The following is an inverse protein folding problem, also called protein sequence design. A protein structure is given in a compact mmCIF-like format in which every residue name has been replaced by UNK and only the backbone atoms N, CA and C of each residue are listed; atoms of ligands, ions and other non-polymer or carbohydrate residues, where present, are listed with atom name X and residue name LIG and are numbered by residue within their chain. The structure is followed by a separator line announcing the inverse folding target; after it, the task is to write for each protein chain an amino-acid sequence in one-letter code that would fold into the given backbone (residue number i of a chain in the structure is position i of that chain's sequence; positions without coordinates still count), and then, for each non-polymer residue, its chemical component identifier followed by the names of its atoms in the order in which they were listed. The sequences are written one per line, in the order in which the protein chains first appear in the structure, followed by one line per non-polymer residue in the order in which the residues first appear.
data_IF_744596330558
#
_entry.id   IF_744596330558
#
_cell.length_a   1.000
_cell.length_b   1.000
_cell.length_c   1.000
_cell.angle_alpha   90.00
_cell.angle_beta   90.00
_cell.angle_gamma   90.00
#
_symmetry.space_group_name_H-M   'P 1'
#
loop_
_entity.id
_entity.type
_entity.pdbx_description
1 polymer ?
#
# COMPACT_ATOMS: atom_id res chain seq x y z
N UNK A 1 38.98 5.70 -0.34
CA UNK A 1 40.05 7.18 -0.14
C UNK A 1 41.21 7.08 0.21
N UNK A 2 41.70 7.85 -1.68
CA UNK A 2 43.41 8.05 -1.39
C UNK A 2 43.38 9.60 -0.83
N UNK A 3 44.29 9.61 0.28
CA UNK A 3 44.53 11.32 0.62
C UNK A 3 45.68 11.14 0.10
N UNK A 4 46.46 12.17 -0.91
CA UNK A 4 47.64 12.37 -1.64
C UNK A 4 47.80 13.48 -1.07
N UNK A 5 48.55 14.22 -0.02
CA UNK A 5 49.30 15.51 0.72
C UNK A 5 50.02 16.39 -0.39
N UNK A 6 49.55 17.07 -0.83
CA UNK A 6 50.44 17.85 -1.54
C UNK A 6 50.71 18.84 -0.37
N UNK A 7 52.53 18.75 -0.41
CA UNK A 7 53.42 19.56 0.15
C UNK A 7 54.07 20.25 -0.17
N UNK A 8 54.29 21.68 0.50
CA UNK A 8 55.34 22.74 0.40
C UNK A 8 57.08 22.52 0.32
N UNK A 9 57.71 23.15 -0.34
CA UNK A 9 59.56 23.14 -0.46
C UNK A 9 59.90 22.96 0.99
N UNK A 10 59.38 23.08 2.09
CA UNK A 10 59.28 22.65 3.61
C UNK A 10 58.71 21.51 4.13
N UNK A 11 58.25 20.98 3.47
CA UNK A 11 57.05 20.13 4.17
C UNK A 11 56.10 19.81 4.68
N UNK A 12 56.20 21.21 4.71
CA UNK A 12 54.41 21.53 5.16
C UNK A 12 53.19 21.02 4.94
N UNK A 13 51.51 20.38 4.74
CA UNK A 13 50.82 20.54 4.14
C UNK A 13 50.22 22.18 3.70
N UNK A 14 50.06 21.86 1.94
CA UNK A 14 49.61 23.37 1.46
C UNK A 14 48.10 23.58 1.11
N UNK A 15 47.72 22.30 0.73
CA UNK A 15 46.09 21.96 0.40
C UNK A 15 45.55 20.62 0.90
N UNK A 16 44.57 19.96 0.92
CA UNK A 16 43.63 19.09 0.98
C UNK A 16 42.48 19.05 -0.38
N UNK A 17 42.99 18.79 -1.35
CA UNK A 17 42.00 18.44 -2.69
C UNK A 17 40.63 17.29 -1.90
N UNK A 18 39.59 17.87 -1.67
CA UNK A 18 38.51 16.83 -1.36
C UNK A 18 37.49 16.77 -2.75
N UNK A 19 38.29 15.38 -3.26
CA UNK A 19 37.22 14.60 -4.43
C UNK A 19 35.46 14.60 -3.23
N UNK A 20 35.25 15.08 -3.50
CA UNK A 20 33.66 15.05 -3.03
C UNK A 20 32.71 14.85 -3.95
N UNK A 21 32.97 15.15 -5.09
CA UNK A 21 32.55 15.27 -6.28
C UNK A 21 32.42 13.78 -7.14
N UNK A 22 30.87 13.65 -6.81
CA UNK A 22 30.32 12.54 -7.87
C UNK A 22 30.34 10.86 -7.02
N UNK A 23 30.46 10.99 -5.91
CA UNK A 23 29.95 9.88 -5.22
C UNK A 23 28.30 9.74 -5.21
N UNK A 24 27.83 10.74 -4.51
CA UNK A 24 26.27 10.97 -4.30
C UNK A 24 25.47 10.64 -5.57
N UNK A 25 25.34 11.33 -6.36
CA UNK A 25 24.95 10.39 -7.95
C UNK A 25 25.01 8.96 -8.48
N UNK A 26 26.06 8.99 -8.23
CA UNK A 26 26.68 7.13 -9.00
C UNK A 26 25.61 6.05 -7.48
N UNK A 27 25.91 6.97 -6.00
CA UNK A 27 24.99 5.80 -5.08
C UNK A 27 23.67 5.95 -4.87
N UNK A 28 22.57 7.12 -5.64
CA UNK A 28 21.48 6.93 -5.84
C UNK A 28 20.97 6.25 -6.63
N UNK A 29 21.62 6.65 -8.11
CA UNK A 29 21.71 5.36 -9.10
C UNK A 29 21.54 3.66 -8.98
N UNK A 30 22.65 3.60 -8.12
CA UNK A 30 23.17 2.07 -7.54
C UNK A 30 21.57 1.96 -6.90
N UNK A 31 21.18 2.86 -5.60
CA UNK A 31 20.49 2.19 -5.32
C UNK A 31 18.90 2.37 -5.70
N UNK A 32 18.56 3.27 -6.94
CA UNK A 32 17.55 3.24 -7.08
C UNK A 32 17.54 1.61 -8.40
N UNK A 33 18.42 1.26 -8.86
CA UNK A 33 18.65 -0.06 -9.37
C UNK A 33 18.23 -1.10 -8.85
N UNK A 34 19.10 -1.13 -7.61
CA UNK A 34 18.50 -2.18 -6.54
C UNK A 34 17.09 -2.36 -6.19
N UNK A 35 16.13 -1.20 -6.10
CA UNK A 35 15.23 -0.98 -5.68
C UNK A 35 13.96 -1.21 -6.91
N UNK A 36 14.56 -0.87 -8.13
CA UNK A 36 13.91 -1.69 -9.18
C UNK A 36 14.21 -3.37 -9.22
N UNK A 37 15.53 -3.92 -9.02
CA UNK A 37 15.47 -5.28 -9.38
C UNK A 37 14.25 -6.02 -8.44
N UNK A 38 14.52 -5.32 -7.15
CA UNK A 38 13.67 -5.90 -6.05
C UNK A 38 12.34 -5.71 -6.13
N UNK A 39 11.70 -4.73 -7.01
CA UNK A 39 10.34 -4.38 -7.07
C UNK A 39 10.05 -6.00 -8.41
N UNK A 40 10.51 -5.72 -9.42
CA UNK A 40 10.51 -6.73 -10.09
C UNK A 40 10.62 -8.49 -9.95
N UNK A 41 11.76 -8.36 -8.76
CA UNK A 41 12.03 -9.88 -8.29
C UNK A 41 10.40 -10.25 -7.42
N UNK A 42 10.50 -9.29 -6.43
CA UNK A 42 8.64 -9.22 -5.89
C UNK A 42 7.57 -9.66 -7.02
N UNK A 43 7.70 -8.96 -7.96
CA UNK A 43 6.41 -9.02 -9.15
C UNK A 43 6.45 -10.29 -9.65
N UNK A 44 7.56 -10.70 -10.11
CA UNK A 44 7.76 -12.12 -10.77
C UNK A 44 7.56 -13.08 -9.99
N UNK A 45 8.28 -13.47 -8.47
CA UNK A 45 7.59 -14.11 -8.30
C UNK A 45 5.87 -14.18 -7.64
N UNK A 46 5.65 -13.23 -7.25
CA UNK A 46 3.87 -13.30 -6.57
C UNK A 46 2.96 -13.96 -8.08
N UNK A 47 3.72 -12.97 -9.41
CA UNK A 47 3.20 -13.78 -10.16
C UNK A 47 2.93 -15.55 -10.82
N UNK A 48 4.27 -16.11 -10.37
CA UNK A 48 4.60 -17.30 -10.29
C UNK A 48 3.63 -18.18 -9.73
N UNK A 49 3.87 -17.23 -7.90
CA UNK A 49 3.00 -18.23 -6.86
C UNK A 49 1.38 -17.91 -7.07
N UNK A 50 1.18 -17.14 -7.49
CA UNK A 50 -0.56 -16.78 -7.97
C UNK A 50 -1.05 -17.96 -8.97
N UNK A 51 -0.63 -18.34 -10.06
CA UNK A 51 -0.38 -19.31 -11.37
C UNK A 51 -0.43 -20.59 -10.72
N UNK A 52 0.51 -21.04 -9.75
CA UNK A 52 0.77 -22.36 -8.64
C UNK A 52 -0.48 -22.70 -7.78
N UNK A 53 -1.10 -21.64 -7.26
CA UNK A 53 -2.33 -21.04 -6.18
C UNK A 53 -3.09 -22.80 -6.52
N UNK A 54 -2.81 -23.29 -5.30
CA UNK A 54 -3.94 -24.71 -5.41
C UNK A 54 -5.68 -24.31 -5.55
N UNK A 55 -6.48 -25.36 -6.54
CA UNK A 55 -7.95 -25.15 -6.83
C UNK A 55 -8.44 -24.87 -5.32
N UNK A 56 -8.91 -23.90 -5.47
CA UNK A 56 -9.77 -23.67 -3.93
C UNK A 56 -9.22 -22.37 -2.72
N UNK A 57 -7.49 -22.51 -3.33
CA UNK A 57 -7.27 -20.87 -2.64
C UNK A 57 -7.79 -19.83 -2.36
N UNK A 58 -7.95 -19.37 -1.50
CA UNK A 58 -8.62 -17.89 -1.17
C UNK A 58 -7.64 -17.10 -1.75
N UNK A 59 -7.79 -16.27 -3.06
CA UNK A 59 -7.42 -15.27 -3.38
C UNK A 59 -7.47 -13.82 -3.41
N UNK A 60 -8.14 -13.62 -2.42
CA UNK A 60 -8.75 -12.60 -1.82
C UNK A 60 -7.36 -12.40 -0.73
N UNK A 61 -7.09 -13.40 0.25
CA UNK A 61 -6.21 -13.72 1.17
C UNK A 61 -4.69 -13.77 0.68
N UNK A 62 -4.64 -14.16 -0.76
CA UNK A 62 -3.13 -14.11 -1.29
C UNK A 62 -3.00 -12.83 -1.42
N UNK A 63 -3.65 -12.17 -1.98
CA UNK A 63 -3.79 -10.70 -2.57
C UNK A 63 -3.31 -9.50 -1.35
N UNK A 64 -4.08 -10.06 -0.50
CA UNK A 64 -3.65 -8.76 0.55
C UNK A 64 -2.75 -9.13 1.61
N UNK A 65 -1.89 -10.54 1.44
CA UNK A 65 -0.76 -10.83 1.88
C UNK A 65 0.29 -10.38 1.46
N UNK A 66 0.39 -10.22 -0.06
CA UNK A 66 1.38 -9.69 -0.79
C UNK A 66 1.04 -8.16 -0.60
N UNK A 67 0.12 -7.43 -0.63
CA UNK A 67 -0.15 -5.99 -0.32
C UNK A 67 0.84 -5.71 0.88
N UNK A 68 -0.03 -6.27 1.99
CA UNK A 68 1.07 -6.39 2.97
C UNK A 68 2.42 -6.23 3.22
N UNK A 69 2.96 -6.92 2.71
CA UNK A 69 4.29 -7.36 2.63
C UNK A 69 4.67 -6.01 1.58
N UNK A 70 4.47 -5.29 0.93
CA UNK A 70 4.75 -3.97 0.27
C UNK A 70 4.44 -2.90 1.24
N UNK A 71 2.95 -2.76 1.77
CA UNK A 71 3.01 -0.98 2.34
C UNK A 71 3.31 -1.62 3.83
N UNK A 72 4.11 -2.66 4.43
CA UNK A 72 4.62 -2.67 5.61
C UNK A 72 3.42 -2.41 6.88
N UNK A 73 3.77 -1.47 7.66
CA UNK A 73 2.43 -1.20 9.10
C UNK A 73 1.97 -0.75 8.36
N UNK A 74 0.71 -0.93 7.65
CA UNK A 74 -0.96 -0.47 7.62
C UNK A 74 -1.88 -1.35 7.69
N UNK A 75 -2.98 -1.14 7.53
CA UNK A 75 -4.37 -2.02 6.89
C UNK A 75 -4.19 -2.49 5.64
N UNK A 76 -4.45 -3.39 5.45
CA UNK A 76 -5.20 -4.08 4.22
C UNK A 76 -6.67 -4.71 4.00
N UNK A 77 -7.38 -3.93 3.47
CA UNK A 77 -8.32 -4.83 2.88
C UNK A 77 -8.29 -5.08 1.49
N UNK A 78 -9.20 -6.15 1.01
CA UNK A 78 -9.80 -6.64 -0.40
C UNK A 78 -10.69 -6.98 -0.10
N UNK A 79 -11.70 -6.50 -1.47
CA UNK A 79 -12.89 -6.62 -1.54
C UNK A 79 -12.94 -7.45 -2.75
N UNK A 80 -14.14 -7.95 -2.41
CA UNK A 80 -14.93 -8.50 -4.07
C UNK A 80 -16.26 -6.94 -4.75
N UNK A 81 -16.80 -7.00 -5.77
CA UNK A 81 -17.16 -6.65 -6.14
C UNK A 81 -18.69 -7.58 -6.93
N UNK A 82 -20.06 -7.33 -6.57
CA UNK A 82 -21.71 -7.93 -7.23
C UNK A 82 -22.20 -6.30 -8.16
N UNK A 83 -21.78 -7.18 -9.61
CA UNK A 83 -22.22 -6.39 -10.52
C UNK A 83 -23.90 -6.73 -9.95
N UNK A 84 -24.40 -7.53 -10.06
CA UNK A 84 -25.99 -7.21 -9.62
C UNK A 84 -26.77 -6.31 -8.54
N UNK A 85 -25.97 -6.58 -7.54
CA UNK A 85 -26.49 -5.98 -5.99
C UNK A 85 -25.34 -4.45 -6.16
N UNK A 86 -24.36 -3.97 -7.30
CA UNK A 86 -23.68 -3.19 -6.98
C UNK A 86 -23.04 -3.03 -5.76
N UNK A 87 -22.12 -3.72 -4.81
CA UNK A 87 -22.04 -3.92 -3.56
C UNK A 87 -20.68 -4.54 -3.64
N UNK A 88 -19.60 -4.05 -2.55
CA UNK A 88 -18.92 -4.17 -2.49
C UNK A 88 -18.70 -5.09 -0.71
N UNK A 89 -18.00 -6.13 -1.11
CA UNK A 89 -17.79 -6.81 0.20
C UNK A 89 -16.52 -7.63 0.87
N UNK A 90 -16.41 -7.14 2.02
CA UNK A 90 -15.00 -7.89 2.64
C UNK A 90 -14.41 -9.29 2.48
N UNK A 91 -13.22 -9.38 2.04
CA UNK A 91 -13.03 -10.90 2.19
C UNK A 91 -11.62 -10.95 2.42
N UNK A 92 -10.84 -9.90 2.33
CA UNK A 92 -9.72 -10.32 3.52
C UNK A 92 -8.99 -8.97 4.23
N UNK A 93 -8.82 -9.33 5.18
CA UNK A 93 -8.50 -7.91 6.42
C UNK A 93 -7.28 -7.96 7.26
N UNK A 94 -6.50 -7.78 6.93
CA UNK A 94 -5.03 -7.30 7.12
C UNK A 94 -4.50 -6.49 8.10
N UNK A 95 -3.93 -6.85 9.05
CA UNK A 95 -3.26 -5.68 10.21
C UNK A 95 -2.72 -6.71 10.98
N UNK A 96 -2.14 -6.00 12.55
CA UNK A 96 -1.56 -7.16 13.26
C UNK A 96 -3.03 -7.29 14.23
N UNK A 97 -2.74 -8.78 14.90
CA UNK A 97 -4.22 -9.31 15.13
C UNK A 97 -4.41 -8.49 16.54
N UNK A 98 -4.18 -7.92 17.21
CA UNK A 98 -4.79 -7.31 18.71
C UNK A 98 -5.37 -6.03 18.12
N UNK A 99 -5.06 -5.42 16.96
CA UNK A 99 -5.57 -4.70 16.30
C UNK A 99 -6.90 -4.92 15.54
N UNK A 100 -6.98 -5.53 15.13
CA UNK A 100 -8.10 -6.89 14.38
C UNK A 100 -9.28 -6.88 15.11
N UNK A 101 -8.35 -7.20 16.66
CA UNK A 101 -9.58 -7.78 17.25
C UNK A 101 -10.17 -6.69 18.26
N UNK A 102 -9.41 -5.51 18.44
CA UNK A 102 -9.79 -3.96 18.74
C UNK A 102 -11.16 -3.76 17.62
N UNK A 103 -10.73 -3.69 16.53
CA UNK A 103 -11.79 -3.11 15.54
C UNK A 103 -13.05 -4.00 15.51
N UNK A 104 -12.95 -5.28 15.75
CA UNK A 104 -14.00 -6.58 16.14
C UNK A 104 -15.05 -5.97 16.84
N UNK A 105 -14.27 -5.72 18.37
CA UNK A 105 -15.02 -5.41 19.73
C UNK A 105 -15.72 -3.86 19.57
N UNK A 106 -15.12 -2.95 19.05
CA UNK A 106 -15.72 -1.69 19.00
C UNK A 106 -16.66 -1.54 17.58
N UNK A 107 -16.58 -2.22 16.82
CA UNK A 107 -17.45 -2.03 15.47
C UNK A 107 -18.98 -2.94 15.94
N UNK A 108 -19.02 -4.00 16.59
CA UNK A 108 -20.09 -4.60 17.42
C UNK A 108 -20.35 -5.47 16.48
N UNK A 109 -20.60 -5.57 15.26
CA UNK A 109 -20.47 -6.37 14.10
C UNK A 109 -19.33 -6.73 13.13
N UNK A 110 -19.22 -8.00 12.65
CA UNK A 110 -18.44 -8.74 11.41
C UNK A 110 -18.20 -8.16 10.15
N UNK A 111 -17.13 -7.06 10.03
CA UNK A 111 -16.79 -6.51 8.91
C UNK A 111 -17.20 -7.31 7.58
N UNK A 112 -16.98 -8.62 7.47
CA UNK A 112 -17.04 -9.83 6.47
C UNK A 112 -18.20 -10.18 6.31
N UNK A 113 -18.89 -9.72 7.09
CA UNK A 113 -20.48 -10.05 7.07
C UNK A 113 -21.23 -8.99 6.72
N UNK A 114 -20.94 -7.22 6.76
CA UNK A 114 -20.62 -6.24 5.83
C UNK A 114 -20.77 -5.89 3.91
N UNK A 115 -21.90 -5.83 3.12
CA UNK A 115 -22.10 -5.19 2.33
C UNK A 115 -22.14 -3.49 2.08
N UNK A 116 -21.34 -3.20 1.13
CA UNK A 116 -21.53 -1.49 0.79
C UNK A 116 -21.52 -1.38 -0.41
N UNK A 117 -22.93 -0.67 -0.84
CA UNK A 117 -23.34 0.13 -2.22
C UNK A 117 -22.04 0.85 -2.41
N UNK A 118 -21.80 1.11 -3.63
CA UNK A 118 -20.92 2.38 -3.86
C UNK A 118 -21.77 3.20 -5.06
N UNK A 119 -21.62 4.78 -4.54
CA UNK A 119 -21.87 5.80 -5.47
C UNK A 119 -21.24 5.43 -6.74
N UNK A 120 -21.60 6.33 -7.72
CA UNK A 120 -20.76 6.94 -8.98
C UNK A 120 -19.39 7.33 -8.91
N UNK A 121 -19.06 8.04 -7.90
CA UNK A 121 -17.96 9.00 -7.70
C UNK A 121 -17.06 7.74 -7.17
N UNK A 122 -17.45 6.80 -6.18
CA UNK A 122 -16.76 5.31 -5.90
C UNK A 122 -16.45 4.18 -7.06
N UNK A 123 -17.32 4.38 -7.73
CA UNK A 123 -17.26 3.75 -9.00
C UNK A 123 -16.36 4.18 -10.24
N UNK A 124 -16.46 5.45 -10.21
CA UNK A 124 -15.43 6.54 -11.41
C UNK A 124 -13.58 6.09 -10.47
N UNK A 125 -13.87 6.03 -9.66
CA UNK A 125 -12.46 6.11 -8.85
C UNK A 125 -11.50 4.65 -8.87
N UNK A 126 -12.70 3.85 -8.78
CA UNK A 126 -12.30 2.52 -8.80
C UNK A 126 -11.55 1.89 -10.25
N UNK A 127 -12.65 2.38 -10.46
CA UNK A 127 -12.10 2.15 -12.57
C UNK A 127 -10.40 2.62 -13.31
N UNK A 128 -10.12 3.89 -12.43
CA UNK A 128 -8.98 3.92 -12.57
C UNK A 128 -7.95 3.71 -13.41
N UNK A 129 -7.50 2.27 -12.51
CA UNK A 129 -6.57 2.04 -12.36
C UNK A 129 -5.41 2.24 -11.91
N UNK A 130 -5.50 2.67 -10.50
CA UNK A 130 -4.82 4.03 -10.17
C UNK A 130 -5.58 3.89 -8.66
N UNK A 131 -4.22 4.15 -7.75
CA UNK A 131 -4.73 4.28 -6.90
C UNK A 131 -4.89 5.37 -6.16
N UNK A 132 -6.54 6.25 -5.78
CA UNK A 132 -7.01 6.87 -5.12
C UNK A 132 -7.33 6.89 -3.30
N UNK A 133 -6.44 8.19 -3.52
CA UNK A 133 -6.56 8.70 -1.82
C UNK A 133 -8.42 8.59 -1.92
N UNK A 134 -8.60 8.74 -0.84
CA UNK A 134 -10.19 8.43 -0.21
C UNK A 134 -10.31 9.72 1.17
N UNK A 135 -10.47 10.86 0.51
CA UNK A 135 -10.63 11.75 1.36
C UNK A 135 -12.14 11.77 2.70
N UNK A 136 -12.16 12.29 3.99
CA UNK A 136 -13.42 12.21 4.32
C UNK A 136 -13.26 10.73 5.67
N UNK A 137 -12.13 9.92 5.49
CA UNK A 137 -11.50 8.72 6.56
C UNK A 137 -12.99 7.47 6.48
N UNK A 138 -12.66 6.90 7.58
CA UNK A 138 -13.45 5.47 7.38
C UNK A 138 -15.04 6.06 7.43
N UNK A 139 -15.58 7.12 7.66
CA UNK A 139 -17.00 7.23 7.68
C UNK A 139 -17.03 7.24 5.82
N UNK A 140 -16.08 7.86 5.35
CA UNK A 140 -16.59 7.97 3.52
C UNK A 140 -16.05 6.88 3.09
N UNK A 141 -15.15 6.29 3.36
CA UNK A 141 -14.61 4.84 3.29
C UNK A 141 -16.34 3.41 3.20
N UNK A 142 -16.87 3.80 4.50
CA UNK A 142 -18.02 3.10 4.39
C UNK A 142 -19.23 2.77 4.08
N UNK A 143 -19.11 4.05 3.32
CA UNK A 143 -20.71 4.45 2.81
C UNK A 143 -21.19 5.32 3.74
N UNK A 144 -20.99 5.93 5.07
CA UNK A 144 -21.75 6.08 6.24
C UNK A 144 -22.42 4.96 7.15
N UNK A 145 -21.90 3.35 6.48
CA UNK A 145 -22.84 2.85 7.11
C UNK A 145 -22.23 2.50 8.60
N UNK A 146 -20.91 3.09 8.91
CA UNK A 146 -20.79 3.17 9.57
C UNK A 146 -20.95 4.52 10.65
N UNK A 147 -20.85 4.44 11.97
CA UNK A 147 -21.86 5.69 12.54
C UNK A 147 -20.41 6.53 12.75
N UNK A 148 -20.33 7.81 12.58
CA UNK A 148 -19.09 8.78 11.92
C UNK A 148 -17.96 8.77 14.07
N UNK A 149 -18.95 8.96 14.49
CA UNK A 149 -18.32 8.47 16.23
C UNK A 149 -17.67 7.40 16.50
N UNK A 150 -18.20 5.95 15.62
CA UNK A 150 -16.94 4.75 15.32
C UNK A 150 -15.73 4.85 14.92
N UNK A 151 -16.34 5.40 13.62
CA UNK A 151 -14.63 6.05 12.57
C UNK A 151 -14.14 6.83 13.41
N UNK A 152 -14.32 7.60 13.87
CA UNK A 152 -12.93 8.95 14.33
C UNK A 152 -12.67 8.35 15.42
N UNK A 153 -13.53 7.24 16.63
CA UNK A 153 -12.31 6.35 17.32
C UNK A 153 -11.88 5.35 17.17
N UNK A 154 -12.03 4.56 16.32
CA UNK A 154 -11.06 3.95 15.41
C UNK A 154 -9.39 4.57 14.81
N UNK A 155 -10.14 5.80 14.32
CA UNK A 155 -9.50 6.32 13.54
C UNK A 155 -8.15 7.03 14.64
N UNK A 156 -8.64 7.16 15.91
CA UNK A 156 -7.82 7.88 16.56
C UNK A 156 -6.96 6.60 17.58
N UNK A 157 -7.38 5.41 17.93
CA UNK A 157 -7.64 4.03 18.74
C UNK A 157 -6.21 3.59 17.80
N UNK A 158 -6.01 3.53 16.48
CA UNK A 158 -5.13 2.71 15.85
C UNK A 158 -4.16 3.95 14.69
N UNK A 159 -4.14 4.60 15.27
CA UNK A 159 -3.52 5.55 14.82
C UNK A 159 -3.40 6.00 12.99
N UNK A 160 -4.86 5.61 12.68
CA UNK A 160 -4.87 6.15 11.06
C UNK A 160 -4.63 7.02 10.21
N UNK A 161 -3.72 7.26 9.22
CA UNK A 161 -3.42 7.99 8.32
C UNK A 161 -4.22 8.34 7.05
N UNK A 162 -3.54 8.16 5.66
CA UNK A 162 -4.30 8.26 4.76
C UNK A 162 -4.79 6.84 4.24
N UNK A 163 -6.37 6.90 3.62
CA UNK A 163 -6.50 5.61 2.97
C UNK A 163 -6.73 5.56 1.38
N UNK A 164 -6.62 4.75 0.71
CA UNK A 164 -6.14 4.55 -0.60
C UNK A 164 -7.05 3.30 -1.29
N UNK A 165 -7.54 3.51 -2.48
CA UNK A 165 -7.97 2.50 -2.84
C UNK A 165 -8.18 2.57 -4.13
N UNK A 166 -8.08 1.08 -4.94
CA UNK A 166 -7.68 0.89 -6.23
C UNK A 166 -8.88 -0.42 -6.54
N UNK A 167 -9.16 -0.51 -7.91
CA UNK A 167 -9.83 -1.36 -8.15
C UNK A 167 -9.56 -2.27 -9.04
N UNK A 168 -9.97 -4.08 -9.03
CA UNK A 168 -9.35 -5.03 -10.10
C UNK A 168 -10.08 -4.63 -10.89
N UNK A 169 -9.39 -3.98 -12.02
CA UNK A 169 -10.33 -3.85 -13.64
C UNK A 169 -10.02 -4.67 -14.46
N UNK A 170 -10.69 -5.29 -15.65
CA UNK A 170 -10.49 -5.96 -16.72
C UNK A 170 -10.83 -5.78 -17.72
N UNK A 171 -10.85 -5.17 -18.97
CA UNK A 171 -11.96 -4.53 -19.78
C UNK A 171 -12.74 -3.55 -19.23
N UNK A 172 -12.91 -2.84 -18.54
CA UNK A 172 -13.53 -1.73 -17.87
C UNK A 172 -14.33 -1.89 -17.10
N UNK A 173 -14.38 -3.64 -16.65
CA UNK A 173 -15.38 -4.47 -15.90
C UNK A 173 -14.73 -4.04 -14.43
N UNK A 174 -15.16 -3.58 -13.27
CA UNK A 174 -15.13 -4.03 -11.75
C UNK A 174 -14.79 -5.54 -10.96
N UNK A 175 -14.19 -6.10 -10.54
CA UNK A 175 -13.73 -7.12 -10.02
C UNK A 175 -13.95 -7.44 -8.38
N UNK A 176 -13.44 -6.31 -7.83
CA UNK A 176 -13.07 -5.72 -6.40
C UNK A 176 -12.49 -4.93 -6.69
N UNK A 177 -12.00 -4.96 -5.11
CA UNK A 177 -10.72 -3.23 -5.06
C UNK A 177 -9.76 -4.27 -3.29
N UNK A 178 -8.70 -3.49 -3.59
CA UNK A 178 -7.86 -3.01 -2.56
C UNK A 178 -8.05 -2.02 -1.61
N UNK A 179 -7.51 -1.73 -0.85
CA UNK A 179 -8.10 -0.82 0.51
C UNK A 179 -6.78 -1.04 1.36
N UNK A 180 -6.15 0.36 1.13
CA UNK A 180 -4.62 0.41 2.25
C UNK A 180 -4.76 1.65 3.05
N UNK A 181 -4.76 1.41 4.43
CA UNK A 181 -5.12 2.40 5.61
C UNK A 181 -3.56 2.46 5.80
N UNK A 182 -2.68 3.75 5.68
CA UNK A 182 -1.85 3.75 6.58
C UNK A 182 -1.95 4.46 7.99
N UNK A 183 -0.61 4.52 8.42
CA UNK A 183 -0.58 5.53 10.09
C UNK A 183 -0.16 6.70 10.04
N UNK A 184 -0.75 7.29 10.78
CA UNK A 184 0.25 8.22 11.09
C UNK A 184 -0.07 9.51 9.90
N UNK A 185 0.78 10.33 10.03
CA UNK A 185 0.98 11.66 8.54
C UNK A 185 1.55 11.09 7.40
N UNK A 186 2.31 9.49 7.85
CA UNK A 186 3.32 9.29 6.89
C UNK A 186 2.38 8.61 5.16
N UNK A 187 3.11 9.61 3.90
CA UNK A 187 2.24 8.89 3.15
C UNK A 187 2.81 7.06 2.74
N UNK A 188 1.47 6.91 1.48
CA UNK A 188 2.04 5.45 0.62
C UNK A 188 2.86 5.75 0.27
N UNK A 189 4.27 4.77 0.25
CA UNK A 189 5.35 5.15 -0.68
C UNK A 189 5.41 3.83 -1.61
N UNK A 190 6.10 3.30 -2.50
CA UNK A 190 6.20 2.60 -3.61
C UNK A 190 4.72 2.44 -4.45
N UNK A 191 4.26 3.70 -5.09
CA UNK A 191 2.64 3.82 -5.55
C UNK A 191 2.83 2.78 -6.90
N UNK A 192 3.72 3.14 -7.33
CA UNK A 192 4.02 2.80 -9.05
C UNK A 192 4.02 1.00 -8.80
N UNK A 193 4.71 0.55 -7.71
CA UNK A 193 5.07 -0.65 -7.32
C UNK A 193 3.28 -1.44 -7.53
N UNK A 194 3.11 -0.73 -6.51
CA UNK A 194 1.30 -1.44 -5.58
C UNK A 194 0.46 -0.74 -6.92
N UNK A 195 0.24 -0.52 -7.58
CA UNK A 195 -0.50 -0.33 -8.75
C UNK A 195 -0.11 -1.43 -10.14
N UNK A 196 0.55 -1.51 -10.07
CA UNK A 196 1.55 -2.64 -10.84
C UNK A 196 1.23 -3.94 -10.53
N UNK A 197 1.20 -4.25 -9.26
CA UNK A 197 0.43 -5.66 -8.56
C UNK A 197 -0.53 -5.47 -8.59
N UNK A 198 -1.96 -4.49 -8.57
CA UNK A 198 -2.87 -4.50 -8.68
C UNK A 198 -3.73 -4.46 -9.32
N UNK A 199 -3.22 -4.17 -10.58
CA UNK A 199 -3.41 -3.85 -11.95
C UNK A 199 -2.99 -5.10 -12.86
#
# INVERSE_FOLDING_TARGET
ASIDPVFNDKGNPIRSVHVIKDITERKKAEEKEKQYARSLAFLSRTAMEFVELPSGSDIYQFIGKRLRELVGNSFVFVNSFDETTQCIQLKAFLGARKEIESVLKILKKNPMEMSFPINEEARAGLTTGKLVKVPGGLHVLSFEKIPKHICTTLERLLNLGGIYVMGFTRKGKLFGSAVIITRGRAGLEKRELIETFIG
#
